data_IF_734257771713
#
_entry.id   IF_734257771713
#
_cell.length_a   1.000
_cell.length_b   1.000
_cell.length_c   1.000
_cell.angle_alpha   90.00
_cell.angle_beta   90.00
_cell.angle_gamma   90.00
#
_symmetry.space_group_name_H-M   'P 1'
#
loop_
_entity.id
_entity.type
_entity.pdbx_description
1 polymer ?
#
# COMPACT_ATOMS: atom_id res chain seq x y z
N UNK A 1 6.07 5.20 -3.12
CA UNK A 1 5.24 4.39 -1.56
C UNK A 1 4.84 6.18 -1.29
N UNK A 2 3.78 6.02 -0.87
CA UNK A 2 3.49 7.97 -0.23
C UNK A 2 3.59 7.41 0.97
N UNK A 3 4.68 8.27 1.11
CA UNK A 3 5.71 8.22 2.10
C UNK A 3 5.66 9.38 2.74
N UNK A 4 5.27 10.48 3.70
CA UNK A 4 5.30 11.61 3.71
C UNK A 4 4.50 12.03 5.17
N UNK A 5 4.44 13.08 5.06
CA UNK A 5 3.66 14.55 6.05
C UNK A 5 2.25 13.79 6.11
N UNK A 6 1.37 13.38 6.86
CA UNK A 6 0.48 13.14 7.16
C UNK A 6 0.04 11.30 6.77
N UNK A 7 1.06 10.78 6.54
CA UNK A 7 1.11 9.58 6.72
C UNK A 7 2.03 8.56 7.84
N UNK A 8 1.63 8.02 8.63
CA UNK A 8 2.48 7.03 9.35
C UNK A 8 2.17 5.78 9.36
N UNK A 9 3.51 4.94 9.08
CA UNK A 9 3.65 3.20 8.97
C UNK A 9 3.41 3.11 10.91
N UNK A 10 2.06 2.25 10.63
CA UNK A 10 1.68 1.73 12.18
C UNK A 10 2.71 0.33 12.83
N UNK A 11 2.18 -0.64 11.35
CA UNK A 11 2.41 -1.82 11.54
C UNK A 11 2.70 -2.42 10.44
N UNK A 12 3.67 -3.74 10.57
CA UNK A 12 4.03 -4.32 9.46
C UNK A 12 3.74 -5.66 10.01
N UNK A 13 3.06 -6.70 9.44
CA UNK A 13 2.63 -7.73 9.93
C UNK A 13 2.88 -8.91 8.82
N UNK A 14 3.38 -10.27 8.66
CA UNK A 14 3.38 -11.03 7.92
C UNK A 14 2.58 -12.57 8.27
N UNK A 15 1.70 -12.55 6.94
CA UNK A 15 0.73 -14.16 7.07
C UNK A 15 1.62 -15.17 6.51
N UNK A 16 1.72 -16.10 7.14
CA UNK A 16 2.56 -17.32 6.77
C UNK A 16 1.43 -18.05 5.32
N UNK A 17 0.26 -18.35 5.71
CA UNK A 17 -0.83 -19.08 5.01
C UNK A 17 -0.58 -18.50 3.70
N UNK A 18 -0.86 -17.09 3.71
CA UNK A 18 -1.04 -16.18 2.54
C UNK A 18 0.27 -16.02 1.39
N UNK A 19 1.01 -15.88 2.44
CA UNK A 19 2.40 -15.46 2.02
C UNK A 19 2.48 -13.83 2.10
N UNK A 20 1.68 -12.93 2.18
CA UNK A 20 1.54 -11.60 2.37
C UNK A 20 2.02 -10.65 3.95
N UNK A 21 2.70 -9.80 2.99
CA UNK A 21 3.55 -8.46 3.93
C UNK A 21 2.56 -7.63 4.27
N UNK A 22 1.70 -7.68 5.00
CA UNK A 22 0.83 -6.35 4.76
C UNK A 22 1.36 -5.01 5.83
N UNK A 23 1.38 -3.99 5.11
CA UNK A 23 1.96 -2.78 5.88
C UNK A 23 0.84 -2.13 6.51
N UNK A 24 0.08 -1.64 7.14
CA UNK A 24 -1.12 -0.59 8.30
C UNK A 24 -0.63 0.58 8.01
N UNK A 25 -1.04 1.98 7.44
CA UNK A 25 -0.63 2.98 7.84
C UNK A 25 -1.86 3.90 7.94
N UNK A 26 -1.94 4.70 9.00
CA UNK A 26 -2.83 5.66 9.23
C UNK A 26 -2.40 7.09 8.50
N UNK A 27 -3.56 7.33 8.13
CA UNK A 27 -3.45 8.74 7.33
C UNK A 27 -4.11 9.96 8.81
N UNK A 28 -3.38 11.10 8.71
CA UNK A 28 -3.38 12.50 9.20
C UNK A 28 -3.67 13.29 8.40
N UNK A 29 -4.17 14.08 8.93
CA UNK A 29 -3.89 15.92 8.76
C UNK A 29 -4.59 16.33 7.07
N UNK A 30 -3.76 16.73 6.34
CA UNK A 30 -4.70 17.02 4.75
C UNK A 30 -4.49 15.92 3.95
N UNK A 31 -4.07 14.96 4.51
CA UNK A 31 -3.88 13.64 3.52
C UNK A 31 -5.59 12.73 4.56
N UNK A 32 -6.02 12.99 5.13
CA UNK A 32 -7.04 12.12 5.91
C UNK A 32 -8.89 13.12 5.73
N UNK A 33 -8.86 13.74 4.91
CA UNK A 33 -9.80 15.02 4.32
C UNK A 33 -11.06 13.97 3.51
N UNK A 34 -12.37 14.42 3.33
CA UNK A 34 -13.18 13.71 2.27
C UNK A 34 -12.94 13.74 1.17
N UNK A 35 -12.02 15.29 0.33
CA UNK A 35 -11.80 15.24 -1.01
C UNK A 35 -10.49 14.45 -1.04
N UNK A 36 -9.47 14.18 -0.42
CA UNK A 36 -8.88 13.49 -0.66
C UNK A 36 -8.93 11.59 -0.52
N UNK A 37 -9.40 11.07 0.12
CA UNK A 37 -10.31 10.10 -0.20
C UNK A 37 -10.93 9.83 -1.11
N UNK A 38 -11.87 10.68 -1.72
CA UNK A 38 -12.75 11.06 -3.07
C UNK A 38 -11.67 10.51 -4.27
N UNK A 39 -10.61 11.16 -4.07
CA UNK A 39 -9.51 11.39 -4.68
C UNK A 39 -8.84 10.61 -5.10
N UNK A 40 -8.40 9.53 -4.02
CA UNK A 40 -7.69 8.35 -3.91
C UNK A 40 -8.66 7.25 -4.20
N UNK A 41 -9.45 6.80 -3.94
CA UNK A 41 -10.95 6.38 -4.79
C UNK A 41 -11.46 6.36 -6.20
N UNK A 42 -11.51 7.84 -6.39
CA UNK A 42 -11.86 7.77 -8.20
C UNK A 42 -10.03 7.51 -9.14
N UNK A 43 -9.10 7.94 -8.26
CA UNK A 43 -7.81 7.44 -8.87
C UNK A 43 -7.05 6.38 -8.39
N UNK A 44 -7.47 5.15 -7.97
CA UNK A 44 -7.42 3.97 -7.49
C UNK A 44 -6.19 3.21 -8.54
N UNK A 45 -6.65 3.60 -9.46
CA UNK A 45 -6.02 2.69 -10.82
C UNK A 45 -4.63 3.08 -11.37
N UNK A 46 -4.70 4.28 -11.09
CA UNK A 46 -3.45 5.50 -11.44
C UNK A 46 -2.51 5.19 -10.01
N UNK A 47 -3.23 5.31 -8.54
CA UNK A 47 -2.36 5.12 -7.11
C UNK A 47 -1.83 3.60 -7.26
N UNK A 48 -2.63 2.42 -7.90
CA UNK A 48 -2.13 1.00 -8.04
C UNK A 48 -0.99 0.74 -9.14
N UNK A 49 -0.83 1.55 -9.79
CA UNK A 49 -0.03 1.58 -11.44
C UNK A 49 1.47 1.92 -10.58
N UNK A 50 1.20 3.71 -10.07
CA UNK A 50 2.10 4.02 -9.79
C UNK A 50 3.18 3.26 -8.20
N UNK A 51 2.43 2.68 -7.41
CA UNK A 51 2.75 1.80 -6.13
C UNK A 51 3.54 0.73 -7.04
N UNK A 52 2.74 0.14 -8.19
CA UNK A 52 3.14 -1.27 -8.21
C UNK A 52 5.03 -0.88 -9.01
N UNK A 53 4.53 0.35 -9.90
CA UNK A 53 5.88 0.57 -10.66
C UNK A 53 7.34 0.66 -9.38
N UNK A 54 6.66 1.56 -7.86
CA UNK A 54 7.52 1.56 -6.89
C UNK A 54 8.14 0.46 -6.51
N UNK A 55 6.95 -0.33 -6.00
CA UNK A 55 7.39 -1.77 -5.63
C UNK A 55 8.40 -2.45 -6.85
N UNK A 56 8.64 -2.80 -7.96
CA UNK A 56 9.14 -3.10 -8.64
C UNK A 56 10.87 -2.51 -9.04
N UNK A 57 10.50 -0.99 -8.31
CA UNK A 57 12.06 0.06 -8.43
C UNK A 57 12.48 -0.09 -6.87
N UNK A 58 11.92 -1.00 -5.98
CA UNK A 58 12.48 -0.96 -4.78
C UNK A 58 13.46 -2.43 -4.34
N UNK A 59 15.00 -1.94 -4.25
CA UNK A 59 15.89 -2.83 -4.31
C UNK A 59 15.86 -3.78 -2.71
N UNK A 60 15.31 -2.70 -1.72
CA UNK A 60 14.90 -3.19 -0.39
C UNK A 60 13.99 -4.76 -0.65
N UNK A 61 13.00 -4.78 -1.81
CA UNK A 61 11.92 -5.49 -1.44
C UNK A 61 12.18 -6.22 -2.94
N UNK A 62 13.01 -6.56 -3.41
CA UNK A 62 13.41 -7.28 -4.25
C UNK A 62 13.84 -8.64 -4.01
N UNK A 63 14.46 -9.01 -3.01
CA UNK A 63 14.62 -10.20 -1.96
C UNK A 63 13.09 -10.98 -2.08
N UNK A 64 12.65 -10.09 -1.00
CA UNK A 64 10.71 -10.81 -1.14
C UNK A 64 9.75 -11.27 -2.19
N UNK A 65 9.98 -10.42 -3.40
CA UNK A 65 9.59 -10.11 -4.46
C UNK A 65 10.12 -11.54 -5.06
N UNK A 66 11.14 -12.10 -5.34
CA UNK A 66 11.85 -13.31 -5.37
C UNK A 66 11.23 -14.59 -4.98
N UNK A 67 11.52 -14.70 -3.82
CA UNK A 67 10.26 -15.54 -2.98
C UNK A 67 9.32 -15.49 -2.85
N UNK A 68 8.61 -14.59 -3.74
CA UNK A 68 6.77 -14.65 -4.70
C UNK A 68 6.29 -14.36 -2.91
N UNK A 69 6.81 -13.21 -2.06
CA UNK A 69 5.33 -12.88 -1.36
C UNK A 69 4.30 -12.15 -2.11
N UNK A 70 3.45 -12.22 -1.30
CA UNK A 70 2.52 -10.69 -2.13
C UNK A 70 2.74 -9.60 -1.09
N UNK A 71 2.20 -8.51 -1.51
CA UNK A 71 2.91 -7.00 -0.47
C UNK A 71 1.20 -6.32 -0.61
N UNK A 72 0.41 -5.96 1.03
CA UNK A 72 -0.57 -5.45 0.87
C UNK A 72 -0.65 -4.30 1.94
N UNK A 73 -1.04 -3.11 1.53
CA UNK A 73 -1.09 -1.42 1.86
C UNK A 73 -2.50 -1.41 2.09
N UNK A 74 -2.58 -1.34 3.40
CA UNK A 74 -3.89 -0.49 3.97
C UNK A 74 -3.57 0.89 4.58
N UNK A 75 -4.36 1.69 3.94
CA UNK A 75 -4.31 3.03 4.58
C UNK A 75 -5.80 3.24 5.50
N UNK A 76 -5.78 3.47 6.75
CA UNK A 76 -6.97 3.90 7.27
C UNK A 76 -6.87 5.16 7.58
N UNK A 77 -8.41 5.83 7.56
CA UNK A 77 -8.30 7.51 8.56
C UNK A 77 -8.50 7.41 9.99
N UNK A 78 -7.37 8.28 10.44
CA UNK A 78 -7.55 8.51 11.83
C UNK A 78 -8.84 9.06 11.98
N UNK A 79 -9.52 9.83 11.36
CA UNK A 79 -10.45 10.84 11.95
C UNK A 79 -12.22 9.61 11.95
N UNK A 80 -12.23 8.65 10.56
CA UNK A 80 -13.31 7.79 10.94
C UNK A 80 -12.98 6.34 11.44
N UNK A 81 -12.06 6.24 11.20
CA UNK A 81 -11.33 4.35 11.43
C UNK A 81 -11.44 3.58 10.16
N UNK A 82 -11.89 3.96 9.21
CA UNK A 82 -12.14 3.31 7.95
C UNK A 82 -11.26 3.07 7.38
N UNK A 83 -11.10 1.93 6.99
CA UNK A 83 -9.98 2.18 5.55
C UNK A 83 -10.38 2.71 4.10
N UNK A 84 -9.54 3.30 3.82
CA UNK A 84 -9.71 4.53 2.81
C UNK A 84 -9.28 3.74 1.49
N UNK A 85 -8.00 3.20 1.59
CA UNK A 85 -7.61 2.40 0.34
C UNK A 85 -6.70 1.44 0.66
N UNK A 86 -7.09 0.07 0.02
CA UNK A 86 -6.28 -1.04 0.66
C UNK A 86 -5.99 -1.45 -0.80
N UNK A 87 -4.16 -1.90 -1.26
CA UNK A 87 -3.86 -2.10 -2.33
C UNK A 87 -3.16 -3.64 -1.61
N UNK A 88 -3.43 -4.73 -2.51
CA UNK A 88 -2.69 -5.95 -2.89
C UNK A 88 -2.04 -6.29 -4.11
N UNK A 89 -0.74 -6.39 -3.96
CA UNK A 89 0.07 -6.79 -5.26
C UNK A 89 0.80 -8.21 -5.07
N UNK A 90 0.79 -9.12 -5.93
CA UNK A 90 1.01 -10.62 -5.77
C UNK A 90 2.31 -10.67 -6.96
N UNK A 91 2.81 -12.20 -7.17
CA UNK A 91 3.62 -12.28 -7.88
C UNK A 91 3.38 -11.74 -9.09
N UNK A 92 1.97 -12.31 -9.91
CA UNK A 92 1.67 -12.25 -11.47
C UNK A 92 1.62 -10.41 -11.53
N UNK A 93 1.64 -9.19 -10.56
CA UNK A 93 1.71 -7.90 -10.86
C UNK A 93 2.93 -7.57 -10.91
N UNK A 94 3.89 -8.11 -10.15
CA UNK A 94 5.65 -7.19 -10.54
C UNK A 94 6.55 -8.35 -11.07
N UNK A 95 5.86 -9.02 -11.34
CA UNK A 95 6.73 -10.37 -11.90
C UNK A 95 6.49 -9.81 -13.35
N UNK A 96 6.86 -9.35 -14.42
CA UNK A 96 6.98 -9.17 -15.84
C UNK A 96 7.36 -10.23 -16.53
N UNK A 97 6.02 -10.71 -17.23
CA UNK A 97 6.22 -11.68 -18.03
C UNK A 97 7.36 -11.86 -19.18
#
# INVERSE_FOLDING_TARGET
MPQGKGCTLDSAAFNVATRTLTYHYTLTDSLDGPDIHRKLAENSDALRREMLSALRNSIALKEYMEHGLNFSYVYTSRRTGRHVVVLTFTPRDYRRS
#
